data_IF_586882227522
#
_entry.id   IF_586882227522
#
_cell.length_a   1.000
_cell.length_b   1.000
_cell.length_c   1.000
_cell.angle_alpha   90.00
_cell.angle_beta   90.00
_cell.angle_gamma   90.00
#
_symmetry.space_group_name_H-M   'P 1'
#
loop_
_entity.id
_entity.type
_entity.pdbx_description
1 polymer ?
#
# COMPACT_ATOMS: atom_id res chain seq x y z
N UNK A 1 -13.58 16.32 11.45
CA UNK A 1 -13.61 14.83 11.77
C UNK A 1 -12.75 13.63 10.41
N UNK A 2 -11.91 13.06 10.85
CA UNK A 2 -11.29 12.11 9.55
C UNK A 2 -12.39 11.33 9.50
N UNK A 3 -12.72 10.94 7.51
CA UNK A 3 -13.61 10.13 7.29
C UNK A 3 -13.05 8.72 7.52
N UNK A 4 -13.67 7.68 7.69
CA UNK A 4 -12.71 6.31 8.10
C UNK A 4 -14.13 5.55 6.97
N UNK A 5 -12.49 4.74 6.24
CA UNK A 5 -13.85 3.74 5.35
C UNK A 5 -13.31 2.15 5.31
N UNK A 6 -14.21 1.14 5.41
CA UNK A 6 -13.56 -0.44 5.36
C UNK A 6 -13.71 -0.56 4.04
N UNK A 7 -12.10 -1.70 4.03
CA UNK A 7 -11.61 -1.86 2.82
C UNK A 7 -11.94 -3.22 2.81
N UNK A 8 -12.30 -3.98 1.59
CA UNK A 8 -11.94 -5.40 1.55
C UNK A 8 -10.86 -6.16 1.53
N UNK A 9 -10.78 -7.32 2.17
CA UNK A 9 -9.07 -7.95 2.37
C UNK A 9 -8.41 -7.87 1.91
N UNK A 10 -8.10 -7.87 0.18
CA UNK A 10 -7.32 -7.94 -0.30
C UNK A 10 -6.37 -6.36 -0.09
N UNK A 11 -7.27 -5.40 0.30
CA UNK A 11 -6.26 -3.66 0.08
C UNK A 11 -5.84 -4.20 1.32
N UNK A 12 -6.82 -4.13 2.35
CA UNK A 12 -6.33 -4.65 3.81
C UNK A 12 -5.06 -4.98 4.10
N UNK A 13 -4.55 -6.62 3.47
CA UNK A 13 -3.83 -7.30 3.52
C UNK A 13 -2.54 -6.38 3.25
N UNK A 14 -2.32 -5.97 1.94
CA UNK A 14 -1.63 -4.92 0.89
C UNK A 14 -0.99 -3.96 1.60
N UNK A 15 -2.01 -3.27 2.41
CA UNK A 15 -1.42 -1.84 3.05
C UNK A 15 -0.67 -2.13 4.21
N UNK A 16 -1.20 -3.31 5.00
CA UNK A 16 -0.63 -4.46 6.23
C UNK A 16 0.84 -4.66 6.16
N UNK A 17 0.58 -5.39 4.69
CA UNK A 17 1.80 -5.14 4.33
C UNK A 17 3.09 -4.28 3.96
N UNK A 18 2.47 -3.57 3.48
CA UNK A 18 3.65 -2.19 3.20
C UNK A 18 3.73 -1.63 4.94
N UNK A 19 2.70 -1.73 5.42
CA UNK A 19 3.17 -0.29 6.66
C UNK A 19 4.32 -1.59 7.61
N UNK A 20 4.02 -3.04 7.78
CA UNK A 20 5.21 -4.16 8.30
C UNK A 20 6.38 -3.78 8.04
N UNK A 21 6.19 -3.75 6.11
CA UNK A 21 7.72 -4.09 5.61
C UNK A 21 8.52 -2.50 5.96
N UNK A 22 7.77 -1.49 6.12
CA UNK A 22 8.23 0.04 6.57
C UNK A 22 8.88 0.29 7.97
N UNK A 23 7.46 -0.37 8.61
CA UNK A 23 8.80 -0.76 10.01
C UNK A 23 10.05 -1.77 9.79
N UNK A 24 10.41 -2.58 8.89
CA UNK A 24 10.88 -3.60 9.79
C UNK A 24 12.11 -2.83 8.81
N UNK A 25 11.93 -2.37 8.10
CA UNK A 25 13.44 -1.78 6.65
C UNK A 25 13.35 -0.42 7.51
N UNK A 26 12.90 0.25 8.36
CA UNK A 26 13.29 1.77 9.00
C UNK A 26 13.26 1.99 10.27
N UNK A 27 12.57 0.77 11.18
CA UNK A 27 12.24 0.61 12.41
C UNK A 27 11.45 1.58 12.95
N UNK A 28 10.65 2.77 12.11
CA UNK A 28 9.58 3.04 12.31
C UNK A 28 8.28 2.92 11.87
N UNK A 29 6.89 2.60 12.80
CA UNK A 29 5.69 2.01 12.07
C UNK A 29 5.58 3.77 11.44
N UNK A 30 5.00 3.68 9.78
CA UNK A 30 4.53 4.36 9.33
C UNK A 30 3.37 4.75 9.71
N UNK A 31 2.51 5.87 9.25
CA UNK A 31 0.95 6.58 9.76
C UNK A 31 0.20 6.23 7.98
N UNK A 32 -1.27 6.17 8.04
CA UNK A 32 -1.96 5.91 7.34
C UNK A 32 -1.46 7.27 6.23
N UNK A 33 -1.41 8.54 6.87
CA UNK A 33 -1.55 9.56 5.66
C UNK A 33 0.09 9.16 5.12
N UNK A 34 1.33 9.55 5.64
CA UNK A 34 2.22 8.60 5.18
C UNK A 34 2.11 7.67 4.11
N UNK A 35 1.68 6.47 4.25
CA UNK A 35 1.07 5.51 3.07
C UNK A 35 0.64 5.85 2.55
N UNK A 36 -0.65 7.06 2.27
CA UNK A 36 -1.51 7.35 1.33
C UNK A 36 -0.96 8.70 0.12
N UNK A 37 0.23 9.35 1.05
CA UNK A 37 1.01 9.84 0.23
C UNK A 37 1.99 9.60 -0.75
N UNK A 38 2.66 8.26 -0.23
CA UNK A 38 3.45 7.61 -1.23
C UNK A 38 2.26 6.61 -2.44
N UNK A 39 1.78 6.17 -1.91
CA UNK A 39 0.82 5.27 -3.14
C UNK A 39 0.27 6.36 -4.00
N UNK A 40 -0.20 8.06 -3.49
CA UNK A 40 -0.24 9.13 -4.61
C UNK A 40 0.87 9.57 -5.30
N UNK A 41 1.74 8.82 -5.01
CA UNK A 41 3.10 9.77 -5.80
C UNK A 41 3.13 8.93 -7.04
N UNK A 42 2.72 9.92 -8.11
CA UNK A 42 2.98 9.50 -9.45
C UNK A 42 4.00 8.62 -9.86
N UNK A 43 4.77 8.21 -8.99
CA UNK A 43 5.83 7.39 -9.57
C UNK A 43 5.52 5.94 -8.90
N UNK A 44 5.02 5.89 -7.52
CA UNK A 44 4.13 4.87 -7.47
C UNK A 44 3.14 4.49 -8.18
N UNK A 45 2.37 5.49 -8.69
CA UNK A 45 1.10 4.78 -9.34
C UNK A 45 2.01 4.61 -10.81
N UNK A 46 2.49 5.03 -11.51
CA UNK A 46 2.92 4.78 -12.86
C UNK A 46 3.69 3.24 -12.43
N UNK A 47 4.36 2.95 -11.40
CA UNK A 47 5.26 1.68 -11.10
C UNK A 47 4.17 0.53 -10.91
N UNK A 48 3.02 0.61 -10.40
CA UNK A 48 2.26 -0.28 -10.14
C UNK A 48 0.95 -0.33 -11.37
N UNK A 49 1.12 0.59 -12.46
CA UNK A 49 0.45 0.54 -13.38
C UNK A 49 1.16 -0.53 -14.54
N UNK A 50 2.83 -0.20 -14.60
CA UNK A 50 3.43 -0.89 -15.22
C UNK A 50 3.60 -2.34 -14.83
N UNK A 51 3.68 -2.88 -13.51
CA UNK A 51 3.58 -4.30 -12.70
C UNK A 51 1.94 -4.59 -13.19
N UNK A 52 1.25 -4.12 -13.12
CA UNK A 52 -0.56 -4.23 -13.30
C UNK A 52 -0.22 -5.32 -15.10
N UNK A 53 0.60 -4.42 -15.87
CA UNK A 53 0.17 -4.83 -17.33
C UNK A 53 1.22 -5.35 -17.50
N UNK A 54 2.41 -6.03 -17.08
CA UNK A 54 3.00 -7.15 -16.89
C UNK A 54 2.23 -8.39 -16.52
N UNK A 55 1.39 -8.27 -15.67
CA UNK A 55 1.10 -9.44 -14.84
C UNK A 55 -0.16 -9.81 -16.06
N UNK A 56 -0.99 -8.41 -16.63
CA UNK A 56 -1.86 -8.39 -17.22
C UNK A 56 -1.37 -9.58 -18.65
N UNK A 57 -0.33 -9.13 -18.96
CA UNK A 57 0.14 -9.90 -20.16
C UNK A 57 0.70 -11.38 -20.23
N UNK A 58 0.80 -11.66 -18.70
CA UNK A 58 1.79 -13.10 -18.50
C UNK A 58 0.37 -14.08 -18.29
N UNK A 59 -1.48 -13.60 -18.74
CA UNK A 59 -2.05 -14.73 -18.31
C UNK A 59 -2.24 -15.05 -16.74
N UNK A 60 -2.28 -14.08 -15.85
CA UNK A 60 -1.92 -14.73 -14.78
C UNK A 60 -0.75 -15.67 -13.78
N UNK A 61 0.01 -15.57 -14.70
CA UNK A 61 1.27 -16.69 -14.46
C UNK A 61 1.94 -15.14 -13.37
N UNK A 62 2.56 -15.98 -12.45
CA UNK A 62 3.22 -15.15 -11.21
C UNK A 62 4.13 -13.95 -11.84
N UNK A 63 4.30 -12.71 -11.32
CA UNK A 63 5.27 -11.82 -12.00
C UNK A 63 6.42 -12.75 -10.96
N UNK A 64 7.83 -12.62 -11.74
CA UNK A 64 8.91 -13.53 -11.11
C UNK A 64 9.76 -12.26 -10.35
N UNK A 65 8.94 -12.08 -9.13
CA UNK A 65 9.77 -11.60 -8.26
C UNK A 65 9.32 -11.47 -6.38
N UNK A 66 9.45 -12.63 -5.86
CA UNK A 66 8.72 -13.41 -5.11
C UNK A 66 8.18 -12.59 -4.25
N UNK A 67 6.88 -13.15 -3.64
CA UNK A 67 5.89 -12.74 -2.85
C UNK A 67 6.75 -12.95 -1.84
N UNK A 68 6.98 -11.52 -1.25
CA UNK A 68 7.41 -11.78 0.49
C UNK A 68 5.82 -12.26 1.05
N UNK A 69 6.17 -13.39 1.72
CA UNK A 69 5.66 -14.19 2.59
C UNK A 69 5.93 -13.28 4.23
N UNK A 70 4.71 -12.35 4.35
CA UNK A 70 4.79 -11.61 5.51
C UNK A 70 4.53 -12.39 6.71
N UNK A 71 5.84 -13.00 7.37
CA UNK A 71 5.52 -13.97 8.63
C UNK A 71 4.63 -12.83 9.06
N UNK A 72 3.43 -13.74 9.81
CA UNK A 72 2.07 -13.02 10.83
C UNK A 72 2.66 -12.45 11.83
N UNK A 73 3.22 -11.46 11.75
CA UNK A 73 3.45 -10.61 13.42
C UNK A 73 1.78 -11.20 13.99
N UNK A 74 2.47 -11.35 14.95
CA UNK A 74 0.85 -11.17 16.14
C UNK A 74 0.93 -9.66 16.33
N UNK A 75 -0.11 -9.03 15.94
CA UNK A 75 -0.11 -7.79 16.04
C UNK A 75 -1.09 -7.33 17.07
N UNK A 76 -0.60 -6.74 18.37
CA UNK A 76 -0.96 -5.90 19.10
C UNK A 76 -1.87 -4.93 18.78
N UNK A 77 -3.01 -4.43 19.35
CA UNK A 77 -4.22 -3.34 19.67
C UNK A 77 -3.73 -2.77 20.98
N UNK A 78 -3.15 -1.86 21.03
CA UNK A 78 -3.38 -0.65 22.39
C UNK A 78 -4.34 -0.28 22.45
N UNK A 79 -5.08 -1.05 23.66
CA UNK A 79 -6.55 -0.56 24.50
C UNK A 79 -6.42 -0.07 25.30
N UNK A 80 -4.99 0.50 25.89
CA UNK A 80 -5.58 1.08 26.97
C UNK A 80 -5.64 3.00 26.60
N UNK A 81 -5.12 3.62 25.42
CA UNK A 81 -5.18 4.69 25.27
C UNK A 81 -6.81 4.68 24.07
N UNK A 82 -6.98 3.94 23.80
CA UNK A 82 -7.91 3.35 22.86
C UNK A 82 -6.74 3.44 21.39
N UNK A 83 -7.12 2.96 20.25
CA UNK A 83 -6.00 1.97 19.02
C UNK A 83 -5.73 3.70 18.67
N UNK A 84 -4.54 3.95 18.00
CA UNK A 84 -4.20 4.70 17.05
C UNK A 84 -5.12 4.63 15.60
N UNK A 85 -5.07 5.74 15.36
CA UNK A 85 -5.47 5.66 13.71
C UNK A 85 -4.87 4.83 12.93
N UNK A 86 -3.86 4.30 13.15
CA UNK A 86 -2.85 3.61 12.45
C UNK A 86 -3.03 2.11 13.03
N UNK A 87 -3.29 1.47 13.90
CA UNK A 87 -3.85 0.55 14.34
C UNK A 87 -5.38 0.09 14.16
N UNK A 88 -6.49 0.98 13.77
CA UNK A 88 -7.26 0.83 12.82
C UNK A 88 -7.02 0.02 11.37
N UNK A 89 -6.16 0.01 10.94
CA UNK A 89 -5.77 -0.53 9.84
C UNK A 89 -6.42 -2.32 9.95
N UNK A 90 -5.39 -2.57 11.13
CA UNK A 90 -5.38 -4.07 11.30
C UNK A 90 -6.86 -4.26 11.54
N UNK A 91 -8.31 -3.40 12.08
CA UNK A 91 -9.64 -4.01 11.84
C UNK A 91 -10.04 -3.60 10.32
N UNK A 92 -9.27 -3.14 9.24
CA UNK A 92 -9.82 -2.92 7.75
C UNK A 92 -10.33 -1.35 7.64
N UNK A 93 -10.06 -0.35 8.75
CA UNK A 93 -10.42 0.20 8.82
C UNK A 93 -9.72 1.83 8.90
N UNK A 94 -9.94 2.00 7.22
CA UNK A 94 -8.69 3.38 6.38
C UNK A 94 -9.42 4.80 6.61
N UNK A 95 -8.26 5.37 6.85
CA UNK A 95 -8.05 7.04 6.42
C UNK A 95 -9.08 7.04 4.71
N UNK A 96 -9.85 8.38 5.12
CA UNK A 96 -9.95 8.51 3.55
C UNK A 96 -8.78 9.08 2.70
N UNK A 97 -7.54 9.53 2.89
CA UNK A 97 -6.17 9.54 1.80
C UNK A 97 -6.16 8.13 1.48
N UNK A 98 -5.95 7.13 2.01
CA UNK A 98 -6.36 5.76 1.72
C UNK A 98 -6.90 5.04 0.72
N UNK A 99 -7.75 5.36 0.98
CA UNK A 99 -9.32 5.35 -0.14
C UNK A 99 -8.60 5.60 -1.55
N UNK A 100 -8.49 6.96 -1.46
CA UNK A 100 -8.26 8.38 -2.07
C UNK A 100 -7.19 8.02 -3.28
N UNK A 101 -6.23 7.54 -2.51
CA UNK A 101 -4.97 6.67 -3.21
C UNK A 101 -5.15 5.77 -4.19
N UNK A 102 -5.75 4.72 -3.38
CA UNK A 102 -6.27 3.36 -4.26
C UNK A 102 -6.97 3.98 -5.53
N UNK A 103 -8.06 4.82 -5.26
CA UNK A 103 -8.94 4.70 -6.35
C UNK A 103 -8.06 5.34 -7.57
N UNK A 104 -7.19 6.83 -7.22
CA UNK A 104 -6.21 7.92 -8.03
C UNK A 104 -5.25 6.25 -9.08
N UNK A 105 -5.05 5.32 -8.03
CA UNK A 105 -4.57 4.00 -8.86
C UNK A 105 -5.40 3.55 -9.68
N UNK A 106 -6.30 3.09 -9.53
CA UNK A 106 -7.98 2.35 -10.02
C UNK A 106 -7.71 3.11 -11.39
N UNK A 107 -7.97 4.38 -11.41
CA UNK A 107 -8.32 5.20 -12.72
C UNK A 107 -6.84 6.10 -13.11
N UNK A 108 -5.73 6.02 -12.78
CA UNK A 108 -4.42 5.99 -13.38
C UNK A 108 -4.36 4.47 -14.53
N UNK A 109 -4.54 3.44 -13.97
CA UNK A 109 -4.61 2.02 -14.56
C UNK A 109 -5.40 1.67 -15.68
N UNK A 110 -6.51 2.32 -14.96
CA UNK A 110 -7.98 2.15 -16.48
C UNK A 110 -7.52 3.07 -17.65
N UNK A 111 -7.16 4.28 -17.53
CA UNK A 111 -6.70 5.28 -18.08
C UNK A 111 -5.41 5.05 -19.12
N UNK A 112 -4.27 4.26 -18.30
CA UNK A 112 -3.35 3.63 -19.28
C UNK A 112 -3.27 2.52 -20.07
N UNK A 113 -3.78 1.13 -19.06
CA UNK A 113 -3.95 0.21 -19.56
C UNK A 113 -5.14 -0.22 -20.20
N UNK A 114 -6.47 0.87 -20.00
CA UNK A 114 -7.74 0.52 -20.49
C UNK A 114 -8.51 -0.79 -19.89
N UNK A 115 -8.14 -0.94 -18.32
CA UNK A 115 -9.06 -1.80 -17.91
C UNK A 115 -8.98 -2.09 -17.07
N UNK A 116 -10.23 -1.97 -15.97
CA UNK A 116 -10.54 -1.61 -14.76
C UNK A 116 -9.64 -2.88 -13.46
N UNK A 117 -8.79 -2.50 -13.39
CA UNK A 117 -8.20 -3.29 -12.49
C UNK A 117 -8.90 -4.08 -10.83
N UNK A 118 -9.35 -5.24 -10.49
CA UNK A 118 -9.97 -5.90 -9.11
C UNK A 118 -8.82 -5.78 -8.17
N UNK A 119 -9.70 -5.24 -7.11
CA UNK A 119 -8.63 -4.94 -5.77
C UNK A 119 -7.45 -6.53 -5.53
N UNK A 120 -7.70 -7.33 -6.32
CA UNK A 120 -6.65 -8.28 -5.75
C UNK A 120 -5.50 -8.37 -6.59
N UNK A 121 -5.23 -7.39 -8.13
CA UNK A 121 -4.68 -7.61 -8.85
C UNK A 121 -3.93 -5.91 -8.44
N UNK A 122 -4.18 -5.05 -8.15
CA UNK A 122 -3.71 -3.91 -7.08
C UNK A 122 -2.97 -4.33 -6.08
N UNK A 123 -3.81 -5.36 -5.27
CA UNK A 123 -3.08 -5.77 -3.62
C UNK A 123 -1.91 -6.71 -4.10
N UNK A 124 -1.70 -7.89 -4.96
CA UNK A 124 -0.52 -8.42 -5.77
C UNK A 124 0.64 -7.33 -6.40
N UNK A 125 0.43 -6.65 -6.56
CA UNK A 125 1.10 -5.59 -7.22
C UNK A 125 1.79 -4.44 -6.45
N UNK A 126 1.10 -4.24 -5.09
CA UNK A 126 1.52 -3.60 -4.28
C UNK A 126 2.63 -4.50 -3.16
N UNK A 127 2.41 -5.35 -3.41
CA UNK A 127 2.95 -6.33 -2.22
C UNK A 127 4.07 -6.86 -3.44
N UNK A 128 4.41 -6.87 -4.22
CA UNK A 128 5.74 -7.34 -5.00
C UNK A 128 6.82 -6.39 -4.41
N UNK A 129 8.13 -7.00 -3.84
CA UNK A 129 9.33 -6.33 -3.61
C UNK A 129 9.42 -5.51 -3.97
N UNK A 130 9.35 -5.20 -5.54
CA UNK A 130 10.29 -3.91 -6.20
C UNK A 130 9.20 -2.76 -5.71
N UNK A 131 7.95 -3.14 -5.60
CA UNK A 131 7.12 -1.71 -5.38
C UNK A 131 7.02 -1.27 -3.82
N UNK A 132 7.45 -2.83 -2.92
CA UNK A 132 8.09 -2.19 -1.51
C UNK A 132 9.06 -1.41 -1.44
N UNK A 133 10.18 -2.02 -1.82
CA UNK A 133 11.23 -1.57 -2.05
C UNK A 133 11.26 0.09 -2.60
N UNK A 134 10.53 0.43 -3.61
CA UNK A 134 10.46 1.70 -3.83
C UNK A 134 9.86 2.87 -2.93
N UNK A 135 8.79 2.04 -2.22
CA UNK A 135 7.84 2.78 -0.83
C UNK A 135 8.73 3.33 -0.13
N UNK A 136 9.53 2.69 0.44
CA UNK A 136 10.69 2.88 1.45
C UNK A 136 11.49 3.74 0.74
N UNK A 137 12.04 3.70 -0.22
CA UNK A 137 13.02 4.86 -0.87
C UNK A 137 12.62 5.99 -0.80
N UNK A 138 11.15 6.32 -1.21
CA UNK A 138 10.04 7.41 -1.09
C UNK A 138 10.11 7.86 -0.16
N UNK A 139 10.04 7.02 1.13
CA UNK A 139 9.43 7.58 2.84
C UNK A 139 10.72 8.02 2.87
N UNK A 140 11.66 7.36 2.86
CA UNK A 140 13.41 8.53 3.01
C UNK A 140 13.51 9.41 2.40
N UNK A 141 13.27 9.54 1.52
CA UNK A 141 13.30 10.84 0.51
C UNK A 141 12.47 12.04 1.25
N UNK A 142 11.09 11.79 1.47
CA UNK A 142 9.81 11.92 2.31
C UNK A 142 10.26 12.58 3.20
N UNK A 143 11.12 11.72 4.30
CA UNK A 143 10.84 12.16 5.90
C UNK A 143 12.56 12.98 5.64
N UNK A 144 13.37 13.38 4.93
CA UNK A 144 14.50 13.88 4.85
C UNK A 144 13.63 15.24 4.18
N UNK A 145 13.22 15.62 3.68
CA UNK A 145 12.58 16.74 3.10
C UNK A 145 11.95 17.64 4.02
N UNK A 146 11.16 17.17 4.75
CA UNK A 146 10.08 17.19 5.63
C UNK A 146 10.86 17.86 6.98
N UNK A 147 12.12 17.20 7.00
CA UNK A 147 12.59 17.75 8.26
C UNK A 147 13.57 19.00 7.95
N UNK A 148 13.69 19.88 6.72
CA UNK A 148 14.29 21.01 6.73
C UNK A 148 12.90 22.23 6.76
#
# INVERSE_FOLDING_TARGET
MAELYKMGDSIKDAILTIMAYIENETGTKPTQVEVASLLSSYFIINEVGNQIKYQLKKGGGQPGGGQIEADEPFQKLNLKTGPSLDDLAKAGIFHRSIKAAIDSTRQYIKKTVGVNPSNDIIARSLKSSFILSEIVSQLDHHRKTTKK
#
